data_IF_702835717295
#
_entry.id   IF_702835717295
#
_cell.length_a   1.000
_cell.length_b   1.000
_cell.length_c   1.000
_cell.angle_alpha   90.00
_cell.angle_beta   90.00
_cell.angle_gamma   90.00
#
_symmetry.space_group_name_H-M   'P 1'
#
loop_
_entity.id
_entity.type
_entity.pdbx_description
1 polymer ?
2 non-polymer ?
3 non-polymer ?
4 water ?
#
# COMPACT_ATOMS: atom_id res chain seq x y z
N UNK A 1 -11.80 -24.19 -18.48
CA UNK A 1 -10.44 -23.72 -18.62
C UNK A 1 -10.09 -22.97 -17.32
N UNK A 2 -8.99 -23.37 -16.72
CA UNK A 2 -8.49 -22.74 -15.54
C UNK A 2 -7.13 -22.20 -15.95
N UNK A 3 -6.93 -20.90 -15.81
CA UNK A 3 -5.76 -20.23 -16.34
C UNK A 3 -5.24 -19.31 -15.23
N UNK A 4 -3.92 -19.37 -15.03
CA UNK A 4 -3.18 -18.47 -14.16
C UNK A 4 -2.52 -17.47 -15.10
N UNK A 5 -2.46 -16.18 -14.76
CA UNK A 5 -1.76 -15.22 -15.63
C UNK A 5 -0.75 -14.50 -14.74
N UNK A 6 0.42 -14.17 -15.30
CA UNK A 6 1.45 -13.42 -14.62
C UNK A 6 1.93 -12.30 -15.53
N UNK A 7 2.20 -11.12 -14.95
CA UNK A 7 2.88 -10.06 -15.70
C UNK A 7 3.14 -8.88 -14.81
N UNK A 8 4.22 -8.08 -15.09
CA UNK A 8 4.50 -6.91 -14.26
C UNK A 8 3.52 -5.78 -14.54
N UNK A 9 3.41 -4.81 -13.61
CA UNK A 9 2.82 -3.50 -13.96
C UNK A 9 3.53 -2.96 -15.24
N UNK A 10 2.78 -2.40 -16.19
CA UNK A 10 3.36 -1.92 -17.44
C UNK A 10 3.32 -2.92 -18.58
N UNK A 11 2.82 -4.13 -18.32
CA UNK A 11 2.84 -5.22 -19.33
C UNK A 11 1.50 -5.33 -20.07
N UNK A 12 0.49 -4.60 -19.64
CA UNK A 12 -0.82 -4.69 -20.34
C UNK A 12 -1.60 -5.93 -19.91
N UNK A 13 -1.16 -6.56 -18.81
CA UNK A 13 -1.75 -7.83 -18.29
C UNK A 13 -3.30 -7.73 -18.16
N UNK A 14 -3.84 -6.61 -17.67
CA UNK A 14 -5.28 -6.57 -17.36
C UNK A 14 -6.09 -6.60 -18.64
N UNK A 15 -5.58 -5.88 -19.64
CA UNK A 15 -6.18 -5.83 -20.96
C UNK A 15 -6.27 -7.23 -21.56
N UNK A 16 -5.18 -7.98 -21.46
CA UNK A 16 -5.10 -9.31 -22.13
C UNK A 16 -5.93 -10.28 -21.35
N UNK A 17 -5.83 -10.19 -20.01
CA UNK A 17 -6.68 -10.94 -19.09
C UNK A 17 -8.15 -10.80 -19.47
N UNK A 18 -8.62 -9.57 -19.70
CA UNK A 18 -10.03 -9.33 -20.09
C UNK A 18 -10.40 -10.03 -21.41
N UNK A 19 -9.55 -9.91 -22.46
CA UNK A 19 -9.78 -10.63 -23.74
C UNK A 19 -9.87 -12.18 -23.60
N UNK A 20 -9.03 -12.75 -22.78
CA UNK A 20 -9.09 -14.15 -22.45
C UNK A 20 -10.33 -14.52 -21.66
N UNK A 21 -10.69 -13.75 -20.62
CA UNK A 21 -11.85 -14.15 -19.84
C UNK A 21 -13.19 -13.97 -20.62
N UNK A 22 -13.20 -13.13 -21.66
CA UNK A 22 -14.38 -12.91 -22.51
C UNK A 22 -14.58 -14.06 -23.53
N UNK A 23 -13.80 -14.07 -24.62
CA UNK A 23 -13.70 -15.31 -25.43
C UNK A 23 -13.39 -16.32 -24.32
N UNK A 24 -14.06 -17.47 -24.28
CA UNK A 24 -13.88 -18.45 -23.17
C UNK A 24 -14.73 -18.33 -21.88
N UNK A 25 -15.47 -17.23 -21.68
CA UNK A 25 -16.44 -17.07 -20.55
C UNK A 25 -16.00 -17.36 -19.09
N UNK A 26 -14.74 -17.03 -18.75
CA UNK A 26 -14.11 -17.28 -17.44
C UNK A 26 -14.56 -16.28 -16.37
N UNK A 27 -14.55 -16.72 -15.12
CA UNK A 27 -14.58 -15.80 -14.01
C UNK A 27 -13.16 -15.24 -13.78
N UNK A 28 -12.98 -13.91 -13.84
CA UNK A 28 -11.65 -13.35 -13.53
C UNK A 28 -11.53 -13.22 -11.99
N UNK A 29 -10.64 -13.97 -11.37
CA UNK A 29 -10.47 -13.90 -9.94
C UNK A 29 -9.16 -13.19 -9.61
N UNK A 30 -9.20 -11.99 -9.01
CA UNK A 30 -7.95 -11.39 -8.54
C UNK A 30 -7.92 -11.19 -7.00
N UNK A 31 -6.68 -10.98 -6.50
CA UNK A 31 -6.32 -11.08 -5.11
C UNK A 31 -7.19 -10.19 -4.30
N UNK A 32 -7.35 -8.94 -4.73
CA UNK A 32 -8.26 -8.01 -4.11
C UNK A 32 -9.70 -8.45 -3.93
N UNK A 33 -10.34 -8.92 -5.01
CA UNK A 33 -11.71 -9.47 -5.00
C UNK A 33 -11.96 -10.66 -4.09
N UNK A 34 -10.97 -11.55 -4.00
CA UNK A 34 -11.02 -12.67 -3.06
C UNK A 34 -11.22 -12.12 -1.62
N UNK A 35 -10.36 -11.22 -1.20
CA UNK A 35 -10.44 -10.68 0.17
C UNK A 35 -11.83 -10.04 0.50
N UNK A 36 -12.35 -9.21 -0.40
CA UNK A 36 -13.71 -8.66 -0.32
C UNK A 36 -14.78 -9.70 -0.08
N UNK A 37 -14.81 -10.72 -0.91
CA UNK A 37 -15.86 -11.73 -0.80
C UNK A 37 -15.82 -12.36 0.60
N UNK A 38 -14.63 -12.61 1.12
CA UNK A 38 -14.41 -13.32 2.40
C UNK A 38 -14.37 -12.43 3.68
N UNK A 39 -13.53 -11.37 3.67
CA UNK A 39 -13.45 -10.41 4.79
C UNK A 39 -14.77 -9.62 4.81
N UNK A 40 -15.00 -8.88 3.74
CA UNK A 40 -16.26 -8.27 3.48
C UNK A 40 -17.44 -9.14 3.87
N UNK A 41 -17.52 -10.35 3.33
CA UNK A 41 -18.71 -11.20 3.50
C UNK A 41 -18.69 -12.17 4.71
N UNK A 42 -17.56 -12.17 5.45
CA UNK A 42 -17.42 -12.90 6.74
C UNK A 42 -17.69 -14.40 6.74
N UNK A 43 -17.21 -15.06 5.68
CA UNK A 43 -16.97 -16.50 5.71
C UNK A 43 -16.08 -16.80 6.98
N UNK A 44 -15.90 -18.08 7.32
CA UNK A 44 -15.12 -18.46 8.53
C UNK A 44 -13.64 -18.04 8.32
N UNK A 45 -13.17 -18.14 7.08
CA UNK A 45 -11.79 -17.79 6.76
C UNK A 45 -11.60 -16.27 6.79
N UNK A 46 -12.56 -15.52 6.23
CA UNK A 46 -12.47 -14.09 6.18
C UNK A 46 -12.44 -13.48 7.55
N UNK A 47 -13.17 -14.06 8.52
CA UNK A 47 -13.11 -13.55 9.89
C UNK A 47 -11.75 -13.76 10.54
N UNK A 48 -11.14 -14.92 10.26
CA UNK A 48 -9.79 -15.19 10.75
C UNK A 48 -8.80 -14.27 10.05
N UNK A 49 -8.91 -14.11 8.74
CA UNK A 49 -8.00 -13.20 8.02
C UNK A 49 -8.06 -11.77 8.58
N UNK A 50 -9.27 -11.28 8.83
CA UNK A 50 -9.46 -9.86 9.20
C UNK A 50 -8.80 -9.48 10.51
N UNK A 51 -8.67 -10.44 11.43
CA UNK A 51 -7.84 -10.26 12.63
C UNK A 51 -6.40 -9.87 12.36
N UNK A 52 -5.78 -10.48 11.36
CA UNK A 52 -4.46 -10.05 10.93
C UNK A 52 -4.46 -8.66 10.30
N UNK A 53 -5.38 -8.44 9.36
CA UNK A 53 -5.41 -7.20 8.60
C UNK A 53 -5.58 -6.00 9.55
N UNK A 54 -6.51 -6.12 10.51
CA UNK A 54 -6.84 -5.08 11.48
C UNK A 54 -5.78 -4.73 12.45
N UNK A 55 -4.67 -5.49 12.50
CA UNK A 55 -3.51 -5.10 13.33
C UNK A 55 -2.29 -4.82 12.42
N UNK A 56 -2.52 -4.76 11.11
CA UNK A 56 -1.46 -4.41 10.20
C UNK A 56 -0.57 -5.56 9.83
N UNK A 57 -0.98 -6.80 10.13
CA UNK A 57 -0.21 -7.94 9.64
C UNK A 57 -0.80 -8.48 8.36
N UNK A 58 0.04 -9.25 7.66
CA UNK A 58 -0.39 -10.04 6.47
C UNK A 58 -1.18 -11.28 6.92
N UNK A 59 -2.12 -11.70 6.07
CA UNK A 59 -2.83 -12.95 6.28
C UNK A 59 -1.88 -14.14 6.04
N UNK A 60 -1.81 -15.09 7.00
CA UNK A 60 -0.91 -16.24 6.74
C UNK A 60 -1.33 -17.05 5.54
N UNK A 61 -0.36 -17.65 4.89
CA UNK A 61 -0.61 -18.46 3.70
C UNK A 61 -1.59 -19.60 3.99
N UNK A 62 -1.54 -20.11 5.24
CA UNK A 62 -2.40 -21.19 5.70
C UNK A 62 -3.89 -20.74 5.73
N UNK A 63 -4.15 -19.45 5.53
CA UNK A 63 -5.49 -18.91 5.49
C UNK A 63 -5.74 -18.37 4.07
N UNK A 64 -4.76 -17.68 3.53
CA UNK A 64 -4.85 -17.21 2.13
C UNK A 64 -5.17 -18.28 1.05
N UNK A 65 -4.43 -19.40 1.11
CA UNK A 65 -4.59 -20.47 0.11
C UNK A 65 -6.03 -21.02 0.18
N UNK A 66 -6.49 -21.41 1.38
CA UNK A 66 -7.85 -21.95 1.32
C UNK A 66 -8.92 -20.89 0.93
N UNK A 67 -8.67 -19.62 1.26
CA UNK A 67 -9.53 -18.51 0.79
C UNK A 67 -9.56 -18.51 -0.74
N UNK A 68 -8.40 -18.61 -1.37
CA UNK A 68 -8.33 -18.66 -2.86
C UNK A 68 -9.15 -19.83 -3.41
N UNK A 69 -8.89 -21.01 -2.83
CA UNK A 69 -9.50 -22.26 -3.27
C UNK A 69 -11.02 -22.19 -3.16
N UNK A 70 -11.54 -21.62 -2.04
CA UNK A 70 -13.00 -21.39 -1.86
C UNK A 70 -13.59 -20.55 -2.97
N UNK A 71 -12.89 -19.49 -3.39
CA UNK A 71 -13.42 -18.55 -4.39
C UNK A 71 -13.41 -19.20 -5.79
N UNK A 72 -12.32 -19.88 -6.12
CA UNK A 72 -12.27 -20.74 -7.33
C UNK A 72 -13.39 -21.80 -7.42
N UNK A 73 -13.71 -22.45 -6.31
CA UNK A 73 -14.78 -23.43 -6.24
C UNK A 73 -16.19 -22.86 -6.34
N UNK A 74 -16.41 -21.68 -5.77
CA UNK A 74 -17.70 -20.97 -5.82
C UNK A 74 -17.76 -20.12 -7.10
N UNK A 75 -17.17 -18.91 -7.06
CA UNK A 75 -17.16 -18.00 -8.22
C UNK A 75 -16.55 -18.62 -9.45
N UNK A 76 -15.52 -19.45 -9.30
CA UNK A 76 -14.85 -19.90 -10.51
C UNK A 76 -15.31 -21.27 -11.02
N UNK A 77 -16.46 -21.74 -10.52
CA UNK A 77 -16.93 -23.11 -10.84
C UNK A 77 -17.03 -23.37 -12.35
N UNK A 78 -17.45 -22.38 -13.14
CA UNK A 78 -17.61 -22.63 -14.57
C UNK A 78 -16.34 -22.27 -15.40
N UNK A 79 -15.18 -22.14 -14.76
CA UNK A 79 -13.93 -21.73 -15.42
C UNK A 79 -13.38 -20.50 -14.74
N UNK A 80 -12.07 -20.45 -14.46
CA UNK A 80 -11.46 -19.23 -13.85
C UNK A 80 -10.15 -18.71 -14.44
N UNK A 81 -9.94 -17.41 -14.36
CA UNK A 81 -8.67 -16.78 -14.65
C UNK A 81 -8.14 -16.13 -13.37
N UNK A 82 -7.05 -16.68 -12.82
CA UNK A 82 -6.47 -16.22 -11.55
C UNK A 82 -5.29 -15.28 -11.81
N UNK A 83 -5.40 -14.09 -11.26
CA UNK A 83 -4.55 -13.00 -11.69
C UNK A 83 -4.03 -12.31 -10.44
N UNK A 84 -2.72 -12.33 -10.22
CA UNK A 84 -2.13 -11.47 -9.18
C UNK A 84 -1.78 -12.24 -7.93
N UNK A 85 -2.16 -13.51 -7.90
CA UNK A 85 -1.78 -14.49 -6.90
C UNK A 85 -1.45 -15.74 -7.69
N UNK A 86 -0.35 -16.47 -7.33
CA UNK A 86 0.64 -16.20 -6.25
C UNK A 86 1.65 -15.12 -6.65
N UNK A 87 2.24 -14.45 -5.64
CA UNK A 87 3.35 -13.49 -5.87
C UNK A 87 4.72 -14.06 -5.55
N UNK A 88 4.79 -15.17 -4.81
CA UNK A 88 6.12 -15.70 -4.47
C UNK A 88 6.12 -17.24 -4.56
N UNK A 89 7.28 -17.86 -4.36
CA UNK A 89 7.42 -19.30 -4.61
C UNK A 89 6.73 -20.17 -3.56
N UNK A 90 6.74 -19.72 -2.33
CA UNK A 90 6.04 -20.36 -1.23
C UNK A 90 4.54 -20.39 -1.54
N UNK A 91 3.94 -19.23 -1.83
CA UNK A 91 2.51 -19.26 -2.33
C UNK A 91 2.30 -20.15 -3.51
N UNK A 92 3.19 -20.08 -4.49
CA UNK A 92 2.95 -20.78 -5.74
C UNK A 92 2.89 -22.27 -5.49
N UNK A 93 3.87 -22.75 -4.72
CA UNK A 93 3.92 -24.18 -4.36
C UNK A 93 2.72 -24.61 -3.48
N UNK A 94 2.33 -23.78 -2.52
CA UNK A 94 1.22 -24.15 -1.66
C UNK A 94 -0.10 -24.11 -2.46
N UNK A 95 -0.18 -23.22 -3.44
CA UNK A 95 -1.39 -23.11 -4.25
C UNK A 95 -1.49 -24.40 -5.07
N UNK A 96 -0.36 -24.82 -5.62
CA UNK A 96 -0.42 -25.95 -6.48
C UNK A 96 -0.74 -27.24 -5.72
N UNK A 97 -0.14 -27.43 -4.55
CA UNK A 97 -0.49 -28.58 -3.69
C UNK A 97 -1.95 -28.58 -3.25
N UNK A 98 -2.48 -27.37 -3.02
CA UNK A 98 -3.89 -27.27 -2.65
C UNK A 98 -4.82 -27.59 -3.83
N UNK A 99 -4.49 -27.13 -5.02
CA UNK A 99 -5.29 -27.49 -6.17
C UNK A 99 -5.27 -29.03 -6.38
N UNK A 100 -4.11 -29.63 -6.24
CA UNK A 100 -3.99 -31.06 -6.49
C UNK A 100 -4.89 -31.84 -5.51
N UNK A 101 -4.88 -31.44 -4.23
CA UNK A 101 -5.72 -32.06 -3.19
C UNK A 101 -7.19 -31.99 -3.54
N UNK A 102 -7.69 -30.84 -4.00
CA UNK A 102 -9.10 -30.73 -4.42
C UNK A 102 -9.35 -31.37 -5.80
N UNK A 103 -8.31 -31.89 -6.46
CA UNK A 103 -8.44 -32.44 -7.83
C UNK A 103 -8.88 -31.37 -8.84
N UNK A 104 -8.57 -30.11 -8.57
CA UNK A 104 -8.82 -29.07 -9.52
C UNK A 104 -7.58 -28.94 -10.44
N UNK A 105 -7.78 -28.81 -11.74
CA UNK A 105 -6.68 -28.87 -12.72
C UNK A 105 -6.44 -27.51 -13.40
N UNK A 106 -5.16 -27.14 -13.57
CA UNK A 106 -4.78 -25.99 -14.40
C UNK A 106 -4.74 -26.43 -15.88
N UNK A 107 -5.17 -25.59 -16.81
CA UNK A 107 -5.05 -25.92 -18.21
C UNK A 107 -3.93 -25.13 -18.90
N UNK A 108 -3.72 -23.88 -18.47
CA UNK A 108 -2.80 -22.97 -19.10
C UNK A 108 -2.23 -22.01 -18.05
N UNK A 109 -1.00 -21.59 -18.27
CA UNK A 109 -0.36 -20.53 -17.47
C UNK A 109 0.20 -19.57 -18.50
N UNK A 110 -0.08 -18.30 -18.37
CA UNK A 110 0.31 -17.26 -19.33
C UNK A 110 1.23 -16.30 -18.60
N UNK A 111 2.39 -16.00 -19.19
CA UNK A 111 3.28 -15.05 -18.65
C UNK A 111 3.50 -13.98 -19.73
N UNK A 112 3.30 -12.72 -19.39
CA UNK A 112 3.63 -11.64 -20.30
C UNK A 112 5.03 -11.16 -19.95
N UNK A 113 5.95 -11.25 -20.92
CA UNK A 113 7.38 -10.93 -20.69
C UNK A 113 7.73 -9.59 -21.19
N UNK A 114 8.47 -8.85 -20.40
CA UNK A 114 8.80 -7.51 -20.77
C UNK A 114 9.99 -7.19 -19.88
N UNK A 115 11.09 -6.61 -20.42
CA UNK A 115 12.16 -6.29 -19.49
C UNK A 115 11.71 -5.22 -18.51
N UNK A 116 12.30 -5.23 -17.32
CA UNK A 116 11.95 -4.29 -16.25
C UNK A 116 11.98 -2.84 -16.65
N UNK A 117 13.07 -2.39 -17.29
CA UNK A 117 13.24 -0.95 -17.57
C UNK A 117 12.23 -0.51 -18.61
N UNK A 118 11.83 -1.43 -19.51
CA UNK A 118 10.80 -1.18 -20.52
C UNK A 118 9.43 -1.02 -19.83
N UNK A 119 9.08 -1.98 -18.96
CA UNK A 119 7.87 -1.87 -18.20
C UNK A 119 7.80 -0.52 -17.44
N UNK A 120 8.88 -0.13 -16.77
CA UNK A 120 8.84 1.09 -15.97
C UNK A 120 8.59 2.33 -16.88
N UNK A 121 9.24 2.36 -18.04
CA UNK A 121 9.09 3.48 -19.02
C UNK A 121 7.69 3.59 -19.61
N UNK A 122 7.11 2.44 -19.91
CA UNK A 122 5.70 2.37 -20.39
C UNK A 122 4.71 2.85 -19.36
N UNK A 123 4.99 2.61 -18.09
CA UNK A 123 4.17 3.21 -17.02
C UNK A 123 4.32 4.78 -16.98
N UNK A 124 5.58 5.22 -16.89
CA UNK A 124 5.93 6.66 -16.75
C UNK A 124 5.56 7.42 -17.98
N UNK A 125 5.56 6.75 -19.11
CA UNK A 125 5.39 7.45 -20.37
C UNK A 125 3.91 7.66 -20.70
N UNK A 126 3.01 7.15 -19.87
CA UNK A 126 1.55 7.39 -20.08
C UNK A 126 1.18 8.88 -20.03
N UNK A 127 0.32 9.33 -20.97
CA UNK A 127 -0.20 10.72 -20.98
C UNK A 127 -1.69 10.62 -21.20
N UNK A 128 -2.45 11.34 -20.37
CA UNK A 128 -3.89 11.23 -20.41
C UNK A 128 -4.43 12.49 -21.07
N UNK A 129 -5.36 12.28 -22.01
CA UNK A 129 -6.02 13.35 -22.76
C UNK A 129 -7.13 14.01 -21.96
N UNK A 130 -7.12 15.34 -21.90
CA UNK A 130 -8.11 16.08 -21.10
C UNK A 130 -9.54 15.82 -21.62
N UNK A 131 -9.67 15.60 -22.92
CA UNK A 131 -11.00 15.48 -23.56
C UNK A 131 -11.65 14.13 -23.45
N UNK A 132 -10.80 13.09 -23.54
CA UNK A 132 -11.26 11.71 -23.46
C UNK A 132 -10.13 10.85 -22.96
N UNK A 133 -10.26 10.33 -21.74
CA UNK A 133 -9.12 9.67 -21.13
C UNK A 133 -8.93 8.26 -21.72
N UNK A 134 -9.86 7.79 -22.56
CA UNK A 134 -9.64 6.51 -23.20
C UNK A 134 -8.64 6.63 -24.33
N UNK A 135 -8.28 7.84 -24.78
CA UNK A 135 -7.38 8.01 -26.00
C UNK A 135 -5.94 7.64 -25.73
N UNK A 136 -5.41 6.54 -26.33
CA UNK A 136 -4.06 6.13 -25.90
C UNK A 136 -2.89 7.01 -26.39
N UNK A 137 -2.09 7.47 -25.43
CA UNK A 137 -0.93 8.34 -25.73
C UNK A 137 0.17 7.84 -24.80
N UNK A 138 1.34 7.58 -25.32
CA UNK A 138 2.45 7.20 -24.41
C UNK A 138 3.74 7.69 -25.06
N UNK A 139 4.56 8.40 -24.29
CA UNK A 139 5.77 8.90 -24.85
C UNK A 139 6.74 7.78 -25.14
N UNK A 140 6.58 6.59 -24.60
CA UNK A 140 7.60 5.59 -24.82
C UNK A 140 7.14 4.46 -25.70
N UNK A 141 5.91 4.52 -26.23
CA UNK A 141 5.43 3.46 -27.14
C UNK A 141 5.17 4.15 -28.44
N UNK A 142 6.16 4.01 -29.30
CA UNK A 142 6.12 4.53 -30.64
C UNK A 142 4.80 4.68 -31.33
N UNK A 143 4.05 3.60 -31.43
CA UNK A 143 2.79 3.51 -32.21
C UNK A 143 1.73 4.45 -31.65
N UNK A 144 1.87 4.84 -30.37
CA UNK A 144 0.92 5.74 -29.79
C UNK A 144 1.57 7.00 -29.16
N UNK A 145 2.69 7.44 -29.73
CA UNK A 145 3.35 8.68 -29.33
C UNK A 145 2.38 9.84 -29.47
N UNK A 146 2.47 10.84 -28.55
CA UNK A 146 1.65 12.03 -28.66
C UNK A 146 1.96 12.78 -29.93
N UNK A 147 1.06 13.68 -30.34
CA UNK A 147 1.28 14.52 -31.53
C UNK A 147 1.89 15.83 -31.01
N UNK A 148 3.21 15.85 -30.95
CA UNK A 148 3.92 16.92 -30.28
C UNK A 148 3.63 16.89 -28.78
N UNK A 149 3.07 17.97 -28.26
CA UNK A 149 2.59 18.05 -26.85
C UNK A 149 1.13 17.64 -26.66
N UNK A 150 0.40 17.38 -27.75
CA UNK A 150 -1.04 17.02 -27.65
C UNK A 150 -1.46 15.58 -28.02
N UNK A 151 -2.63 15.20 -27.55
CA UNK A 151 -3.26 13.93 -27.88
C UNK A 151 -3.15 13.63 -29.36
N UNK A 152 -2.66 12.43 -29.68
CA UNK A 152 -2.53 12.05 -31.07
C UNK A 152 -3.89 11.67 -31.69
N UNK A 153 -4.97 11.55 -30.87
CA UNK A 153 -6.32 11.19 -31.39
C UNK A 153 -7.16 12.47 -31.69
N UNK A 154 -7.17 13.45 -30.78
CA UNK A 154 -8.14 14.55 -30.89
C UNK A 154 -7.51 15.92 -30.72
N UNK A 155 -6.22 15.98 -30.39
CA UNK A 155 -5.54 17.23 -30.17
C UNK A 155 -5.77 17.86 -28.79
N UNK A 156 -6.35 17.12 -27.86
CA UNK A 156 -6.65 17.72 -26.56
C UNK A 156 -5.37 17.76 -25.73
N UNK A 157 -5.39 18.54 -24.67
CA UNK A 157 -4.22 18.65 -23.77
C UNK A 157 -3.89 17.31 -23.10
N UNK A 158 -2.62 17.08 -22.82
CA UNK A 158 -2.18 15.84 -22.18
C UNK A 158 -1.57 16.14 -20.82
N UNK A 159 -1.88 15.32 -19.83
CA UNK A 159 -1.15 15.40 -18.56
C UNK A 159 -0.61 14.08 -18.10
N UNK A 160 0.37 14.19 -17.20
CA UNK A 160 0.93 13.02 -16.59
C UNK A 160 0.11 12.74 -15.31
N UNK A 161 -0.11 11.49 -15.00
CA UNK A 161 -0.71 11.09 -13.71
C UNK A 161 0.35 10.94 -12.61
N UNK A 162 0.17 11.60 -11.47
CA UNK A 162 1.21 11.47 -10.38
C UNK A 162 1.61 9.99 -10.05
N UNK A 163 0.66 9.06 -9.99
CA UNK A 163 0.98 7.66 -9.63
C UNK A 163 1.87 7.00 -10.68
N UNK A 164 1.67 7.35 -11.94
CA UNK A 164 2.58 6.90 -13.00
C UNK A 164 4.01 7.42 -12.84
N UNK A 165 4.18 8.53 -12.14
CA UNK A 165 5.50 9.19 -12.05
C UNK A 165 6.21 8.87 -10.75
N UNK A 166 5.63 7.99 -9.97
CA UNK A 166 6.18 7.72 -8.66
C UNK A 166 7.13 6.52 -8.80
N UNK A 167 8.42 6.83 -8.99
CA UNK A 167 9.42 5.79 -9.28
C UNK A 167 9.65 4.83 -8.08
N UNK A 168 9.60 5.35 -6.86
CA UNK A 168 9.75 4.50 -5.68
C UNK A 168 8.72 3.42 -5.63
N UNK A 169 7.47 3.81 -5.86
CA UNK A 169 6.33 2.91 -5.83
C UNK A 169 6.47 1.83 -6.88
N UNK A 170 6.87 2.23 -8.11
CA UNK A 170 6.98 1.37 -9.28
C UNK A 170 8.10 0.34 -9.04
N UNK A 171 9.28 0.85 -8.65
CA UNK A 171 10.42 0.04 -8.25
C UNK A 171 10.19 -0.97 -7.15
N UNK A 172 9.48 -0.60 -6.09
CA UNK A 172 9.13 -1.63 -5.09
C UNK A 172 8.26 -2.76 -5.70
N UNK A 173 7.27 -2.44 -6.54
CA UNK A 173 6.51 -3.53 -7.16
C UNK A 173 7.31 -4.36 -8.15
N UNK A 174 8.11 -3.71 -8.99
CA UNK A 174 9.01 -4.44 -9.85
C UNK A 174 10.01 -5.28 -9.10
N UNK A 175 10.53 -4.78 -7.97
CA UNK A 175 11.51 -5.58 -7.18
C UNK A 175 10.92 -6.94 -6.78
N UNK A 176 9.65 -6.95 -6.37
CA UNK A 176 8.96 -8.22 -6.09
C UNK A 176 8.66 -9.06 -7.36
N UNK A 177 8.11 -8.41 -8.38
CA UNK A 177 7.83 -9.11 -9.60
C UNK A 177 9.10 -9.77 -10.18
N UNK A 178 10.17 -9.00 -10.35
CA UNK A 178 11.34 -9.45 -11.12
C UNK A 178 12.38 -10.20 -10.30
N UNK A 179 12.04 -10.45 -9.04
CA UNK A 179 12.81 -11.27 -8.11
C UNK A 179 12.80 -12.76 -8.52
N UNK A 180 13.89 -13.19 -9.11
CA UNK A 180 14.01 -14.57 -9.63
C UNK A 180 14.46 -15.60 -8.57
N UNK A 181 14.70 -15.16 -7.33
CA UNK A 181 15.07 -16.07 -6.24
C UNK A 181 13.79 -16.67 -5.69
N UNK A 182 12.89 -15.78 -5.27
CA UNK A 182 11.62 -16.22 -4.73
C UNK A 182 10.43 -15.31 -4.98
N UNK A 183 10.53 -14.41 -5.95
CA UNK A 183 9.44 -13.42 -6.21
C UNK A 183 8.58 -14.00 -7.30
N UNK A 184 7.91 -13.13 -8.05
CA UNK A 184 6.78 -13.58 -8.92
C UNK A 184 7.31 -14.34 -10.16
N UNK A 185 8.41 -13.86 -10.73
CA UNK A 185 9.09 -14.58 -11.76
C UNK A 185 9.47 -15.95 -11.30
N UNK A 186 10.12 -16.07 -10.14
CA UNK A 186 10.41 -17.41 -9.63
C UNK A 186 9.11 -18.22 -9.50
N UNK A 187 8.00 -17.61 -9.11
CA UNK A 187 6.71 -18.33 -9.02
C UNK A 187 6.17 -18.75 -10.36
N UNK A 188 6.29 -17.87 -11.38
CA UNK A 188 5.92 -18.26 -12.73
C UNK A 188 6.77 -19.44 -13.29
N UNK A 189 8.11 -19.37 -13.12
CA UNK A 189 8.98 -20.46 -13.50
C UNK A 189 8.67 -21.80 -12.84
N UNK A 190 8.23 -21.77 -11.60
CA UNK A 190 7.78 -22.94 -10.91
C UNK A 190 6.66 -23.64 -11.73
N UNK A 191 5.70 -22.88 -12.20
CA UNK A 191 4.72 -23.45 -13.14
C UNK A 191 5.30 -23.86 -14.50
N UNK A 192 6.07 -22.95 -15.12
CA UNK A 192 6.73 -23.21 -16.38
C UNK A 192 7.51 -24.54 -16.37
N UNK A 193 8.33 -24.75 -15.34
CA UNK A 193 9.18 -25.89 -15.25
C UNK A 193 8.51 -27.26 -15.17
N UNK A 194 7.28 -27.33 -14.67
CA UNK A 194 6.49 -28.58 -14.51
C UNK A 194 5.31 -28.74 -15.54
N UNK A 195 5.01 -27.71 -16.32
CA UNK A 195 3.88 -27.70 -17.24
C UNK A 195 3.56 -29.05 -17.90
N UNK A 196 4.47 -29.58 -18.69
CA UNK A 196 4.19 -30.82 -19.43
C UNK A 196 4.15 -32.12 -18.60
N UNK A 197 4.63 -32.06 -17.35
CA UNK A 197 4.50 -33.13 -16.37
C UNK A 197 3.11 -33.13 -15.75
N UNK A 198 2.42 -32.00 -15.80
CA UNK A 198 1.18 -31.85 -15.07
C UNK A 198 0.02 -31.57 -15.98
N UNK A 199 0.23 -31.71 -17.27
CA UNK A 199 -0.85 -31.59 -18.24
C UNK A 199 -1.39 -30.19 -18.50
N UNK A 200 -0.60 -29.15 -18.20
CA UNK A 200 -0.98 -27.82 -18.66
C UNK A 200 0.03 -27.25 -19.62
N UNK A 201 -0.36 -26.17 -20.32
CA UNK A 201 0.52 -25.52 -21.28
C UNK A 201 0.89 -24.11 -20.82
N UNK A 202 2.20 -23.85 -20.76
CA UNK A 202 2.68 -22.54 -20.43
C UNK A 202 2.82 -21.74 -21.70
N UNK A 203 2.41 -20.47 -21.68
CA UNK A 203 2.37 -19.60 -22.85
C UNK A 203 3.11 -18.33 -22.50
N UNK A 204 4.15 -17.97 -23.25
CA UNK A 204 4.91 -16.75 -22.99
C UNK A 204 4.47 -15.73 -23.98
N UNK A 205 4.02 -14.58 -23.53
CA UNK A 205 3.63 -13.55 -24.45
C UNK A 205 4.66 -12.40 -24.47
N UNK A 206 5.01 -11.95 -25.67
CA UNK A 206 5.90 -10.81 -25.85
C UNK A 206 5.16 -9.51 -25.50
N UNK A 207 5.50 -8.93 -24.37
CA UNK A 207 4.84 -7.70 -23.90
C UNK A 207 5.10 -6.40 -24.66
N UNK A 208 6.04 -6.40 -25.61
CA UNK A 208 6.35 -5.18 -26.36
C UNK A 208 5.44 -4.92 -27.54
N UNK A 209 4.70 -5.93 -28.00
CA UNK A 209 3.83 -5.72 -29.18
C UNK A 209 2.58 -4.91 -28.83
N UNK A 210 1.85 -4.46 -29.84
CA UNK A 210 0.58 -3.75 -29.60
C UNK A 210 -0.48 -4.59 -28.84
N UNK A 211 -1.54 -3.98 -28.32
CA UNK A 211 -2.68 -4.73 -27.69
C UNK A 211 -3.21 -5.84 -28.64
N UNK A 212 -3.81 -5.42 -29.76
CA UNK A 212 -4.33 -6.31 -30.82
C UNK A 212 -3.30 -7.39 -31.21
N UNK A 213 -2.02 -7.01 -31.28
CA UNK A 213 -0.96 -8.00 -31.64
C UNK A 213 -0.74 -9.13 -30.60
N UNK A 214 -0.54 -8.76 -29.33
CA UNK A 214 -0.54 -9.71 -28.20
C UNK A 214 -1.84 -10.60 -28.18
N UNK A 215 -3.02 -9.96 -28.29
CA UNK A 215 -4.28 -10.70 -28.22
C UNK A 215 -4.35 -11.78 -29.27
N UNK A 216 -3.98 -11.47 -30.52
CA UNK A 216 -3.96 -12.47 -31.58
C UNK A 216 -3.05 -13.67 -31.26
N UNK A 217 -1.82 -13.40 -30.81
CA UNK A 217 -0.88 -14.48 -30.50
C UNK A 217 -1.40 -15.32 -29.35
N UNK A 218 -2.04 -14.67 -28.39
CA UNK A 218 -2.60 -15.38 -27.22
C UNK A 218 -3.80 -16.29 -27.57
N UNK A 219 -4.82 -15.71 -28.21
CA UNK A 219 -5.96 -16.45 -28.76
C UNK A 219 -5.50 -17.71 -29.52
N UNK A 220 -4.56 -17.54 -30.46
CA UNK A 220 -4.01 -18.65 -31.30
C UNK A 220 -3.65 -19.92 -30.49
N UNK A 221 -3.18 -19.67 -29.26
CA UNK A 221 -2.63 -20.72 -28.42
C UNK A 221 -3.59 -21.31 -27.38
N UNK A 222 -4.69 -20.63 -27.11
CA UNK A 222 -5.69 -21.15 -26.18
C UNK A 222 -6.61 -22.25 -26.79
N UNK A 223 -6.30 -22.62 -28.02
CA UNK A 223 -6.75 -23.89 -28.58
C UNK A 223 -5.75 -24.30 -29.68
N UNK B 1 15.07 14.80 24.92
CA UNK B 1 13.62 14.59 25.00
C UNK B 1 13.24 13.52 23.98
N UNK B 2 12.63 12.45 24.47
CA UNK B 2 12.20 11.38 23.57
C UNK B 2 10.72 11.24 23.62
N UNK B 3 10.12 11.30 22.44
CA UNK B 3 8.65 11.39 22.37
C UNK B 3 8.08 10.44 21.36
N UNK B 4 6.99 9.77 21.74
CA UNK B 4 6.21 8.90 20.88
C UNK B 4 4.97 9.70 20.51
N UNK B 5 4.60 9.79 19.24
CA UNK B 5 3.33 10.44 18.98
C UNK B 5 2.34 9.50 18.23
N UNK B 6 1.06 9.51 18.63
CA UNK B 6 0.01 8.69 18.00
C UNK B 6 -1.14 9.59 17.49
N UNK B 7 -1.72 9.31 16.33
CA UNK B 7 -2.91 10.00 15.89
C UNK B 7 -3.37 9.35 14.59
N UNK B 8 -4.70 9.34 14.32
CA UNK B 8 -5.17 8.75 13.05
C UNK B 8 -4.92 9.67 11.83
N UNK B 9 -5.01 9.17 10.62
CA UNK B 9 -5.05 10.11 9.48
C UNK B 9 -6.25 11.06 9.67
N UNK B 10 -6.12 12.31 9.30
CA UNK B 10 -7.16 13.32 9.55
C UNK B 10 -7.03 14.04 10.87
N UNK B 11 -6.00 13.73 11.66
CA UNK B 11 -5.88 14.41 12.97
C UNK B 11 -4.93 15.57 13.03
N UNK B 12 -4.22 15.91 11.94
CA UNK B 12 -3.27 17.03 11.97
C UNK B 12 -1.98 16.67 12.70
N UNK B 13 -1.73 15.36 12.87
CA UNK B 13 -0.59 14.86 13.67
C UNK B 13 0.82 15.32 13.16
N UNK B 14 1.00 15.30 11.85
CA UNK B 14 2.26 15.66 11.24
C UNK B 14 2.56 17.15 11.41
N UNK B 15 1.55 18.01 11.30
CA UNK B 15 1.74 19.45 11.54
C UNK B 15 2.22 19.73 12.97
N UNK B 16 1.58 19.07 13.95
CA UNK B 16 1.93 19.22 15.37
C UNK B 16 3.31 18.71 15.71
N UNK B 17 3.65 17.50 15.21
CA UNK B 17 4.97 16.90 15.36
C UNK B 17 6.09 17.72 14.78
N UNK B 18 5.84 18.32 13.59
CA UNK B 18 6.79 19.22 12.99
C UNK B 18 7.03 20.46 13.89
N UNK B 19 5.99 21.02 14.53
CA UNK B 19 6.14 22.13 15.51
C UNK B 19 7.00 21.76 16.75
N UNK B 20 6.83 20.56 17.27
CA UNK B 20 7.63 20.14 18.42
C UNK B 20 9.07 19.91 17.98
N UNK B 21 9.25 19.17 16.89
CA UNK B 21 10.57 18.88 16.38
C UNK B 21 11.34 20.14 16.08
N UNK B 22 10.68 21.14 15.49
CA UNK B 22 11.33 22.44 15.36
C UNK B 22 11.62 23.16 16.66
N UNK B 23 10.62 23.33 17.53
CA UNK B 23 10.92 24.00 18.79
C UNK B 23 12.11 23.42 19.56
N UNK B 24 12.26 22.09 19.57
CA UNK B 24 13.25 21.51 20.47
C UNK B 24 14.40 20.85 19.72
N UNK B 25 14.49 21.10 18.40
CA UNK B 25 15.50 20.51 17.55
C UNK B 25 15.62 18.97 17.64
N UNK B 26 14.48 18.27 17.80
CA UNK B 26 14.47 16.79 17.82
C UNK B 26 14.65 16.26 16.39
N UNK B 27 15.10 15.00 16.28
CA UNK B 27 15.00 14.27 15.03
C UNK B 27 13.57 13.75 14.90
N UNK B 28 12.90 14.03 13.77
CA UNK B 28 11.54 13.46 13.48
C UNK B 28 11.78 12.11 12.83
N UNK B 29 11.37 11.03 13.49
CA UNK B 29 11.73 9.69 13.02
C UNK B 29 10.46 8.95 12.64
N UNK B 30 10.35 8.64 11.36
CA UNK B 30 9.07 8.15 10.80
C UNK B 30 9.40 6.83 10.13
N UNK B 31 8.48 5.88 10.28
CA UNK B 31 8.64 4.52 9.76
C UNK B 31 9.35 4.39 8.40
N UNK B 32 8.88 5.04 7.34
CA UNK B 32 9.53 4.94 6.04
C UNK B 32 10.88 5.61 5.94
N UNK B 33 11.16 6.58 6.78
CA UNK B 33 12.53 7.08 6.84
C UNK B 33 13.47 6.02 7.43
N UNK B 34 12.93 5.25 8.37
CA UNK B 34 13.75 4.21 8.98
C UNK B 34 14.16 3.20 7.88
N UNK B 35 13.18 2.76 7.10
CA UNK B 35 13.40 1.70 6.08
C UNK B 35 14.38 2.14 5.04
N UNK B 36 14.23 3.38 4.52
CA UNK B 36 15.18 4.02 3.61
C UNK B 36 16.60 4.02 4.17
N UNK B 37 16.75 4.44 5.42
CA UNK B 37 18.08 4.45 6.00
C UNK B 37 18.72 3.03 5.94
N UNK B 38 17.93 1.99 6.25
CA UNK B 38 18.47 0.62 6.46
C UNK B 38 18.50 -0.21 5.18
N UNK B 39 17.34 -0.33 4.54
CA UNK B 39 17.19 -1.02 3.26
C UNK B 39 18.03 -0.30 2.21
N UNK B 40 17.78 1.01 2.04
CA UNK B 40 18.41 1.75 1.02
C UNK B 40 19.89 1.83 1.30
N UNK B 41 20.29 1.96 2.57
CA UNK B 41 21.71 2.08 2.95
C UNK B 41 22.46 0.77 3.16
N UNK B 42 21.84 -0.38 2.86
CA UNK B 42 22.48 -1.69 3.00
C UNK B 42 23.08 -1.99 4.40
N UNK B 43 22.43 -1.55 5.50
CA UNK B 43 22.89 -1.98 6.84
C UNK B 43 22.69 -3.51 6.93
N UNK B 44 23.22 -4.15 7.98
CA UNK B 44 23.10 -5.63 8.11
C UNK B 44 21.66 -5.99 8.34
N UNK B 45 20.95 -5.09 9.03
CA UNK B 45 19.53 -5.29 9.26
C UNK B 45 18.74 -5.07 7.99
N UNK B 46 19.05 -3.98 7.29
CA UNK B 46 18.41 -3.60 6.03
C UNK B 46 18.51 -4.68 4.96
N UNK B 47 19.63 -5.38 4.87
CA UNK B 47 19.82 -6.47 3.87
C UNK B 47 18.95 -7.69 4.24
N UNK B 48 18.80 -7.94 5.55
CA UNK B 48 17.93 -9.07 5.96
C UNK B 48 16.47 -8.70 5.71
N UNK B 49 16.08 -7.46 6.04
CA UNK B 49 14.73 -6.96 5.77
C UNK B 49 14.32 -7.03 4.31
N UNK B 50 15.18 -6.54 3.42
CA UNK B 50 14.85 -6.46 2.00
C UNK B 50 14.48 -7.86 1.48
N UNK B 51 15.04 -8.91 2.07
CA UNK B 51 14.71 -10.24 1.60
C UNK B 51 13.21 -10.60 1.70
N UNK B 52 12.60 -10.21 2.83
CA UNK B 52 11.20 -10.43 3.06
C UNK B 52 10.38 -9.55 2.13
N UNK B 53 10.75 -8.26 2.11
CA UNK B 53 10.03 -7.29 1.31
C UNK B 53 10.01 -7.66 -0.18
N UNK B 54 11.13 -8.17 -0.68
CA UNK B 54 11.23 -8.55 -2.11
C UNK B 54 10.46 -9.79 -2.49
N UNK B 55 9.90 -10.50 -1.49
CA UNK B 55 8.98 -11.61 -1.78
C UNK B 55 7.54 -11.19 -1.38
N UNK B 56 7.38 -9.93 -1.03
CA UNK B 56 6.05 -9.43 -0.64
C UNK B 56 5.65 -9.78 0.81
N UNK B 57 6.60 -10.24 1.64
CA UNK B 57 6.30 -10.46 3.08
C UNK B 57 6.59 -9.20 3.94
N UNK B 58 6.03 -9.11 5.14
CA UNK B 58 6.39 -8.00 6.01
C UNK B 58 7.72 -8.39 6.71
N UNK B 59 8.46 -7.38 7.13
CA UNK B 59 9.70 -7.64 7.91
C UNK B 59 9.25 -8.12 9.29
N UNK B 60 9.77 -9.28 9.78
CA UNK B 60 9.45 -9.76 11.12
C UNK B 60 9.76 -8.72 12.21
N UNK B 61 9.05 -8.77 13.34
CA UNK B 61 9.28 -7.75 14.36
C UNK B 61 10.69 -7.80 14.92
N UNK B 62 11.31 -8.99 14.96
CA UNK B 62 12.68 -9.05 15.51
C UNK B 62 13.79 -8.48 14.62
N UNK B 63 13.40 -7.95 13.44
CA UNK B 63 14.34 -7.21 12.61
C UNK B 63 13.86 -5.74 12.67
N UNK B 64 12.55 -5.52 12.52
CA UNK B 64 11.98 -4.21 12.62
C UNK B 64 12.37 -3.43 13.90
N UNK B 65 12.14 -4.02 15.06
CA UNK B 65 12.41 -3.34 16.33
C UNK B 65 13.90 -2.93 16.40
N UNK B 66 14.84 -3.85 16.10
CA UNK B 66 16.25 -3.40 16.12
C UNK B 66 16.61 -2.29 15.05
N UNK B 67 15.88 -2.28 13.95
CA UNK B 67 16.09 -1.24 12.96
C UNK B 67 15.69 0.08 13.56
N UNK B 68 14.55 0.07 14.25
CA UNK B 68 14.06 1.30 14.86
C UNK B 68 15.05 1.74 15.93
N UNK B 69 15.47 0.83 16.81
CA UNK B 69 16.44 1.21 17.84
C UNK B 69 17.74 1.79 17.24
N UNK B 70 18.27 1.19 16.17
CA UNK B 70 19.56 1.69 15.54
C UNK B 70 19.42 3.11 14.96
N UNK B 71 18.26 3.41 14.41
CA UNK B 71 17.95 4.76 13.96
C UNK B 71 17.79 5.77 15.10
N UNK B 72 17.11 5.39 16.17
CA UNK B 72 17.00 6.26 17.34
C UNK B 72 18.35 6.59 17.89
N UNK B 73 19.26 5.59 17.91
CA UNK B 73 20.63 5.75 18.44
C UNK B 73 21.49 6.66 17.59
N UNK B 74 21.42 6.51 16.26
CA UNK B 74 22.20 7.36 15.35
C UNK B 74 21.56 8.73 15.07
N UNK B 75 20.35 8.78 14.51
CA UNK B 75 19.75 10.10 14.23
C UNK B 75 19.17 10.80 15.45
N UNK B 76 18.74 10.03 16.44
CA UNK B 76 18.00 10.63 17.52
C UNK B 76 18.83 10.97 18.71
N UNK B 77 20.16 11.00 18.58
CA UNK B 77 20.97 11.14 19.80
C UNK B 77 20.79 12.48 20.59
N UNK B 78 20.16 13.51 20.01
CA UNK B 78 19.86 14.74 20.78
C UNK B 78 18.33 14.92 21.00
N UNK B 79 17.57 13.81 20.95
CA UNK B 79 16.15 13.82 21.14
C UNK B 79 15.48 13.35 19.87
N UNK B 80 14.36 12.66 20.03
CA UNK B 80 13.62 12.12 18.89
C UNK B 80 12.13 12.15 19.08
N UNK B 81 11.42 12.19 17.97
CA UNK B 81 9.99 12.12 17.91
C UNK B 81 9.71 10.96 16.96
N UNK B 82 9.15 9.89 17.51
CA UNK B 82 8.92 8.68 16.72
C UNK B 82 7.46 8.67 16.38
N UNK B 83 7.22 8.57 15.10
CA UNK B 83 5.90 8.84 14.55
C UNK B 83 5.53 7.72 13.58
N UNK B 84 4.50 6.95 13.90
CA UNK B 84 3.95 6.01 12.91
C UNK B 84 4.28 4.58 13.19
N UNK B 85 5.12 4.39 14.19
CA UNK B 85 5.45 3.12 14.80
C UNK B 85 5.42 3.33 16.32
N UNK B 86 4.79 2.41 17.15
CA UNK B 86 4.26 1.11 16.79
C UNK B 86 2.85 1.25 16.26
N UNK B 87 2.41 0.28 15.50
CA UNK B 87 0.97 0.24 15.08
C UNK B 87 0.04 -0.78 15.79
N UNK B 88 0.63 -1.68 16.54
CA UNK B 88 -0.15 -2.74 17.16
C UNK B 88 0.48 -3.09 18.53
N UNK B 89 -0.25 -3.88 19.35
CA UNK B 89 0.22 -4.10 20.72
C UNK B 89 1.51 -4.93 20.80
N UNK B 90 1.68 -5.84 19.82
CA UNK B 90 2.87 -6.72 19.82
C UNK B 90 4.09 -5.85 19.62
N UNK B 91 4.04 -4.96 18.60
CA UNK B 91 5.08 -3.98 18.32
C UNK B 91 5.34 -3.06 19.50
N UNK B 92 4.28 -2.57 20.13
CA UNK B 92 4.37 -1.64 21.27
C UNK B 92 5.23 -2.23 22.42
N UNK B 93 4.96 -3.49 22.74
CA UNK B 93 5.56 -4.08 23.88
C UNK B 93 6.98 -4.50 23.51
N UNK B 94 7.18 -5.01 22.28
CA UNK B 94 8.56 -5.26 21.80
C UNK B 94 9.40 -3.99 21.80
N UNK B 95 8.82 -2.88 21.33
CA UNK B 95 9.57 -1.60 21.26
C UNK B 95 9.99 -1.20 22.67
N UNK B 96 9.01 -1.21 23.57
CA UNK B 96 9.29 -0.82 24.96
C UNK B 96 10.39 -1.66 25.62
N UNK B 97 10.38 -2.99 25.43
CA UNK B 97 11.38 -3.85 25.99
C UNK B 97 12.74 -3.59 25.35
N UNK B 98 12.73 -3.27 24.06
CA UNK B 98 13.97 -3.00 23.36
C UNK B 98 14.58 -1.67 23.82
N UNK B 99 13.74 -0.65 24.00
CA UNK B 99 14.22 0.60 24.58
C UNK B 99 14.84 0.42 26.01
N UNK B 100 14.18 -0.31 26.89
CA UNK B 100 14.70 -0.46 28.23
C UNK B 100 16.06 -1.13 28.15
N UNK B 101 16.15 -2.13 27.27
CA UNK B 101 17.32 -2.97 27.18
C UNK B 101 18.50 -2.04 26.87
N UNK B 102 18.23 -0.98 26.11
CA UNK B 102 19.26 -0.01 25.69
C UNK B 102 19.40 1.25 26.58
N UNK B 103 18.65 1.27 27.68
CA UNK B 103 18.63 2.42 28.61
C UNK B 103 18.09 3.71 28.01
N UNK B 104 17.33 3.60 26.93
CA UNK B 104 16.66 4.74 26.31
C UNK B 104 15.29 5.04 26.96
N UNK B 105 15.14 6.21 27.57
CA UNK B 105 13.92 6.52 28.32
C UNK B 105 12.95 7.28 27.40
N UNK B 106 11.66 6.97 27.52
CA UNK B 106 10.61 7.78 26.89
C UNK B 106 10.25 8.88 27.87
N UNK B 107 10.11 10.11 27.37
CA UNK B 107 9.78 11.20 28.24
C UNK B 107 8.31 11.59 28.14
N UNK B 108 7.76 11.49 26.92
CA UNK B 108 6.36 11.83 26.67
C UNK B 108 5.80 10.98 25.61
N UNK B 109 4.50 10.70 25.73
CA UNK B 109 3.76 10.03 24.68
C UNK B 109 2.60 11.01 24.41
N UNK B 110 2.35 11.36 23.14
CA UNK B 110 1.31 12.31 22.79
C UNK B 110 0.34 11.47 21.95
N UNK B 111 -0.95 11.60 22.27
CA UNK B 111 -2.04 11.09 21.47
C UNK B 111 -2.99 12.19 21.08
N UNK B 112 -3.20 12.36 19.76
CA UNK B 112 -4.23 13.26 19.29
C UNK B 112 -5.53 12.44 19.07
N UNK B 113 -6.61 12.85 19.73
CA UNK B 113 -7.91 12.15 19.74
C UNK B 113 -8.90 12.77 18.81
N UNK B 114 -9.63 11.92 18.12
CA UNK B 114 -10.67 12.34 17.20
C UNK B 114 -11.56 11.15 17.08
N UNK B 115 -12.90 11.35 17.08
CA UNK B 115 -13.73 10.18 16.76
C UNK B 115 -13.41 9.81 15.32
N UNK B 116 -13.46 8.52 15.02
CA UNK B 116 -13.13 8.03 13.72
C UNK B 116 -13.98 8.70 12.63
N UNK B 117 -15.28 8.82 12.87
CA UNK B 117 -16.16 9.48 11.89
C UNK B 117 -15.71 10.94 11.63
N UNK B 118 -15.41 11.69 12.67
CA UNK B 118 -14.87 13.06 12.45
C UNK B 118 -13.56 13.01 11.64
N UNK B 119 -12.64 12.15 12.05
CA UNK B 119 -11.37 11.96 11.29
C UNK B 119 -11.59 11.67 9.78
N UNK B 120 -12.45 10.68 9.50
CA UNK B 120 -12.79 10.37 8.11
C UNK B 120 -13.37 11.55 7.31
N UNK B 121 -14.29 12.30 7.92
CA UNK B 121 -14.84 13.50 7.32
C UNK B 121 -13.85 14.60 7.11
N UNK B 122 -12.88 14.73 8.01
CA UNK B 122 -11.78 15.69 7.79
C UNK B 122 -10.87 15.37 6.62
N UNK B 123 -10.68 14.09 6.32
CA UNK B 123 -9.97 13.70 5.12
C UNK B 123 -10.82 14.01 3.91
N UNK B 124 -12.04 13.51 3.88
CA UNK B 124 -12.87 13.63 2.69
C UNK B 124 -13.28 15.05 2.39
N UNK B 125 -13.34 15.88 3.42
CA UNK B 125 -13.75 17.29 3.29
C UNK B 125 -12.70 18.23 2.66
N UNK B 126 -11.44 17.79 2.55
CA UNK B 126 -10.38 18.62 1.96
C UNK B 126 -10.73 19.02 0.53
N UNK B 127 -10.54 20.32 0.27
CA UNK B 127 -10.67 20.85 -1.06
C UNK B 127 -9.43 21.66 -1.35
N UNK B 128 -8.93 21.56 -2.58
CA UNK B 128 -7.62 22.15 -2.91
C UNK B 128 -7.82 23.29 -3.90
N UNK B 129 -7.23 24.45 -3.58
CA UNK B 129 -7.34 25.65 -4.42
C UNK B 129 -6.47 25.55 -5.66
N UNK B 130 -7.08 25.72 -6.82
CA UNK B 130 -6.34 25.71 -8.08
C UNK B 130 -5.14 26.69 -8.09
N UNK B 131 -5.28 27.85 -7.44
CA UNK B 131 -4.32 28.97 -7.52
C UNK B 131 -3.15 28.77 -6.59
N UNK B 132 -3.46 28.26 -5.39
CA UNK B 132 -2.43 28.03 -4.36
C UNK B 132 -2.86 26.84 -3.49
N UNK B 133 -2.23 25.65 -3.69
CA UNK B 133 -2.71 24.47 -3.04
C UNK B 133 -2.51 24.49 -1.49
N UNK B 134 -1.73 25.45 -1.02
CA UNK B 134 -1.60 25.60 0.41
C UNK B 134 -2.74 26.38 1.12
N UNK B 135 -3.70 26.93 0.35
CA UNK B 135 -4.90 27.58 0.93
C UNK B 135 -5.84 26.61 1.66
N UNK B 136 -5.84 26.58 3.01
CA UNK B 136 -6.67 25.56 3.63
C UNK B 136 -8.20 25.73 3.38
N UNK B 137 -8.84 24.70 2.83
CA UNK B 137 -10.28 24.66 2.58
C UNK B 137 -10.79 23.27 3.00
N UNK B 138 -11.84 23.23 3.82
CA UNK B 138 -12.37 21.96 4.23
C UNK B 138 -13.84 22.05 4.54
N UNK B 139 -14.66 21.32 3.78
CA UNK B 139 -16.09 21.40 3.90
C UNK B 139 -16.53 20.90 5.29
N UNK B 140 -15.69 20.16 5.99
CA UNK B 140 -16.04 19.71 7.35
C UNK B 140 -15.38 20.38 8.50
N UNK B 141 -14.50 21.35 8.26
CA UNK B 141 -13.91 22.06 9.39
C UNK B 141 -14.46 23.47 9.27
N UNK B 142 -15.39 23.83 10.14
CA UNK B 142 -16.17 25.07 10.00
C UNK B 142 -15.27 26.33 9.84
N UNK B 143 -14.21 26.45 10.67
CA UNK B 143 -13.23 27.55 10.56
C UNK B 143 -12.52 27.68 9.19
N UNK B 144 -12.43 26.61 8.40
CA UNK B 144 -11.83 26.76 7.06
C UNK B 144 -12.76 26.26 5.93
N UNK B 145 -14.06 26.47 6.09
CA UNK B 145 -14.95 26.01 5.05
C UNK B 145 -14.96 26.90 3.78
N UNK B 146 -15.08 26.29 2.60
CA UNK B 146 -14.99 27.06 1.36
C UNK B 146 -15.96 28.23 1.32
N UNK B 147 -15.70 29.21 0.45
CA UNK B 147 -16.63 30.35 0.32
C UNK B 147 -17.62 29.99 -0.80
N UNK B 148 -18.72 29.34 -0.42
CA UNK B 148 -19.56 28.62 -1.38
C UNK B 148 -18.87 27.45 -2.06
N UNK B 149 -18.67 27.58 -3.37
CA UNK B 149 -17.93 26.63 -4.24
C UNK B 149 -16.44 26.98 -4.39
N UNK B 150 -16.02 28.13 -3.86
CA UNK B 150 -14.68 28.61 -4.22
C UNK B 150 -13.81 28.81 -2.97
N UNK B 151 -12.50 28.90 -3.19
CA UNK B 151 -11.49 29.05 -2.14
C UNK B 151 -11.79 30.21 -1.19
N UNK B 152 -11.91 29.93 0.12
CA UNK B 152 -12.16 30.96 1.12
C UNK B 152 -11.04 31.97 1.20
N UNK B 153 -9.87 31.63 0.68
CA UNK B 153 -8.74 32.55 0.75
C UNK B 153 -8.70 33.51 -0.41
N UNK B 154 -8.85 33.00 -1.64
CA UNK B 154 -8.57 33.81 -2.84
C UNK B 154 -9.64 33.74 -3.91
N UNK B 155 -10.66 32.90 -3.72
CA UNK B 155 -11.78 32.83 -4.67
C UNK B 155 -11.50 31.86 -5.82
N UNK B 156 -10.36 31.18 -5.81
CA UNK B 156 -10.06 30.27 -6.91
C UNK B 156 -10.88 28.99 -6.89
N UNK B 157 -10.88 28.32 -8.03
CA UNK B 157 -11.55 27.03 -8.15
C UNK B 157 -11.05 25.99 -7.08
N UNK B 158 -11.96 25.13 -6.62
CA UNK B 158 -11.63 24.06 -5.67
C UNK B 158 -11.85 22.71 -6.30
N UNK B 159 -11.01 21.77 -5.96
CA UNK B 159 -11.25 20.40 -6.39
C UNK B 159 -10.94 19.38 -5.33
N UNK B 160 -11.46 18.17 -5.50
CA UNK B 160 -11.21 17.07 -4.59
C UNK B 160 -10.02 16.25 -5.09
N UNK B 161 -9.21 15.79 -4.14
CA UNK B 161 -8.15 14.80 -4.44
C UNK B 161 -8.72 13.42 -4.40
N UNK B 162 -8.46 12.63 -5.44
CA UNK B 162 -8.96 11.24 -5.50
C UNK B 162 -8.63 10.39 -4.26
N UNK B 163 -7.38 10.43 -3.76
CA UNK B 163 -7.01 9.66 -2.58
C UNK B 163 -7.79 10.13 -1.37
N UNK B 164 -8.14 11.42 -1.31
CA UNK B 164 -8.97 11.87 -0.17
C UNK B 164 -10.38 11.32 -0.19
N UNK B 165 -10.87 10.93 -1.38
CA UNK B 165 -12.24 10.37 -1.54
C UNK B 165 -12.26 8.81 -1.60
N UNK B 166 -11.13 8.15 -1.36
CA UNK B 166 -11.05 6.69 -1.47
C UNK B 166 -11.46 6.09 -0.11
N UNK B 167 -12.76 5.85 0.06
CA UNK B 167 -13.29 5.49 1.37
C UNK B 167 -12.80 4.13 1.80
N UNK B 168 -12.66 3.25 0.81
CA UNK B 168 -12.06 1.96 1.02
C UNK B 168 -10.67 1.99 1.69
N UNK B 169 -9.78 2.82 1.18
CA UNK B 169 -8.40 2.87 1.67
C UNK B 169 -8.34 3.57 3.04
N UNK B 170 -9.22 4.55 3.24
CA UNK B 170 -9.27 5.36 4.47
C UNK B 170 -9.80 4.44 5.58
N UNK B 171 -10.91 3.77 5.29
CA UNK B 171 -11.45 2.79 6.25
C UNK B 171 -10.50 1.65 6.59
N UNK B 172 -9.63 1.24 5.67
CA UNK B 172 -8.69 0.20 5.99
C UNK B 172 -7.65 0.74 6.99
N UNK B 173 -7.17 1.97 6.80
CA UNK B 173 -6.21 2.57 7.76
C UNK B 173 -6.84 2.82 9.14
N UNK B 174 -8.10 3.27 9.16
CA UNK B 174 -8.80 3.55 10.41
C UNK B 174 -9.20 2.30 11.15
N UNK B 175 -9.47 1.21 10.42
CA UNK B 175 -9.68 -0.11 11.01
C UNK B 175 -8.50 -0.52 11.88
N UNK B 176 -7.29 -0.33 11.38
CA UNK B 176 -6.05 -0.62 12.17
C UNK B 176 -5.89 0.37 13.32
N UNK B 177 -6.05 1.67 13.03
CA UNK B 177 -5.85 2.69 14.10
C UNK B 177 -6.85 2.54 15.26
N UNK B 178 -8.11 2.51 14.91
CA UNK B 178 -9.13 2.51 15.95
C UNK B 178 -9.41 1.14 16.58
N UNK B 179 -8.68 0.11 16.15
CA UNK B 179 -8.71 -1.22 16.75
C UNK B 179 -8.21 -1.25 18.22
N UNK B 180 -9.15 -1.39 19.17
CA UNK B 180 -8.82 -1.32 20.58
C UNK B 180 -8.49 -2.69 21.15
N UNK B 181 -8.57 -3.74 20.31
CA UNK B 181 -8.18 -5.06 20.75
C UNK B 181 -6.62 -5.13 20.67
N UNK B 182 -6.08 -4.98 19.47
CA UNK B 182 -4.64 -4.97 19.38
C UNK B 182 -4.08 -4.02 18.31
N UNK B 183 -4.85 -3.06 17.85
CA UNK B 183 -4.35 -2.05 16.87
C UNK B 183 -3.71 -0.84 17.55
N UNK B 184 -3.71 0.30 16.86
CA UNK B 184 -2.85 1.43 17.28
C UNK B 184 -3.38 2.10 18.52
N UNK B 185 -4.68 2.29 18.62
CA UNK B 185 -5.26 2.73 19.87
C UNK B 185 -4.89 1.82 21.05
N UNK B 186 -4.92 0.48 20.86
CA UNK B 186 -4.52 -0.46 21.93
C UNK B 186 -3.02 -0.31 22.30
N UNK B 187 -2.16 -0.01 21.30
CA UNK B 187 -0.71 0.28 21.53
C UNK B 187 -0.55 1.59 22.33
N UNK B 188 -1.32 2.63 21.97
CA UNK B 188 -1.27 3.96 22.68
C UNK B 188 -1.72 3.78 24.14
N UNK B 189 -2.83 3.04 24.34
CA UNK B 189 -3.31 2.80 25.72
C UNK B 189 -2.34 1.94 26.51
N UNK B 190 -1.60 1.09 25.83
CA UNK B 190 -0.54 0.35 26.50
C UNK B 190 0.46 1.32 27.13
N UNK B 191 0.90 2.34 26.40
CA UNK B 191 1.79 3.39 27.00
C UNK B 191 1.08 4.20 28.06
N UNK B 192 -0.14 4.65 27.74
CA UNK B 192 -0.93 5.45 28.73
C UNK B 192 -0.98 4.75 30.11
N UNK B 193 -1.29 3.46 30.09
CA UNK B 193 -1.53 2.70 31.35
C UNK B 193 -0.22 2.38 32.11
N UNK B 194 0.95 2.56 31.51
CA UNK B 194 2.22 2.44 32.27
C UNK B 194 2.95 3.77 32.48
N UNK B 195 2.40 4.87 31.97
CA UNK B 195 3.04 6.18 32.07
C UNK B 195 3.51 6.46 33.51
N UNK B 196 2.60 6.32 34.49
CA UNK B 196 2.96 6.69 35.85
C UNK B 196 4.06 5.78 36.43
N UNK B 197 3.93 4.45 36.28
CA UNK B 197 4.98 3.56 36.80
C UNK B 197 6.34 3.87 36.12
N UNK B 198 6.33 4.20 34.82
CA UNK B 198 7.57 4.24 34.06
C UNK B 198 8.24 5.59 34.03
N UNK B 199 7.52 6.63 34.43
CA UNK B 199 8.13 7.95 34.63
C UNK B 199 8.07 8.76 33.36
N UNK B 200 7.07 8.54 32.50
CA UNK B 200 6.85 9.42 31.38
C UNK B 200 5.47 10.06 31.48
N UNK B 201 5.22 11.08 30.66
CA UNK B 201 3.95 11.73 30.74
C UNK B 201 3.14 11.47 29.47
N UNK B 202 1.88 11.06 29.62
CA UNK B 202 1.04 10.82 28.45
C UNK B 202 0.16 12.05 28.26
N UNK B 203 0.27 12.71 27.11
CA UNK B 203 -0.52 13.92 26.79
C UNK B 203 -1.64 13.61 25.78
N UNK B 204 -2.91 13.77 26.19
CA UNK B 204 -4.10 13.54 25.30
C UNK B 204 -4.57 14.89 24.78
N UNK B 205 -4.57 15.12 23.46
CA UNK B 205 -4.95 16.42 22.90
C UNK B 205 -6.23 16.25 22.06
N UNK B 206 -7.27 17.03 22.35
CA UNK B 206 -8.46 17.06 21.49
C UNK B 206 -8.09 17.56 20.09
N UNK B 207 -8.26 16.73 19.07
CA UNK B 207 -7.78 17.17 17.77
C UNK B 207 -8.79 18.00 17.02
N UNK B 208 -9.93 18.25 17.65
CA UNK B 208 -10.97 19.08 17.02
C UNK B 208 -10.77 20.57 17.17
N UNK B 209 -9.88 20.99 18.06
CA UNK B 209 -9.57 22.42 18.20
C UNK B 209 -8.67 22.97 17.10
N UNK B 210 -8.32 24.25 17.18
CA UNK B 210 -7.53 24.88 16.15
C UNK B 210 -6.06 24.45 16.24
N UNK B 211 -5.37 24.53 15.11
CA UNK B 211 -3.93 24.21 15.10
C UNK B 211 -3.13 25.01 16.17
N UNK B 212 -3.37 26.32 16.32
CA UNK B 212 -2.60 27.13 17.26
C UNK B 212 -2.93 26.77 18.70
N UNK B 213 -4.21 26.59 18.97
CA UNK B 213 -4.65 26.20 20.34
C UNK B 213 -4.06 24.85 20.80
N UNK B 214 -4.00 23.91 19.88
CA UNK B 214 -3.39 22.57 20.14
C UNK B 214 -1.87 22.65 20.31
N UNK B 215 -1.22 23.40 19.41
CA UNK B 215 0.21 23.60 19.51
C UNK B 215 0.58 24.21 20.86
N UNK B 216 -0.13 25.26 21.28
CA UNK B 216 0.28 26.01 22.47
C UNK B 216 0.12 25.16 23.69
N UNK B 217 -0.89 24.28 23.67
CA UNK B 217 -1.07 23.31 24.77
C UNK B 217 0.09 22.31 24.82
N UNK B 218 0.43 21.78 23.65
CA UNK B 218 1.40 20.71 23.48
C UNK B 218 2.77 21.24 23.90
N UNK B 219 3.21 22.34 23.28
CA UNK B 219 4.45 23.04 23.63
C UNK B 219 4.50 23.34 25.13
N UNK B 220 3.40 23.84 25.71
CA UNK B 220 3.45 24.06 27.18
C UNK B 220 3.69 22.77 28.01
N UNK B 221 3.17 21.60 27.62
CA UNK B 221 3.51 20.35 28.37
C UNK B 221 4.98 19.90 28.31
N UNK B 222 5.67 20.24 27.23
CA UNK B 222 7.05 19.81 27.07
C UNK B 222 8.10 20.77 27.68
N UNK B 223 7.67 21.99 28.05
CA UNK B 223 8.54 23.09 28.45
C UNK B 223 9.06 22.94 29.86
#
# INVERSE_FOLDING_TARGET
MNILIFGPNGSGKGTQGNLVKDKYSLAHIESGGIFREHIGGGTELGKKAKEFIDRGDLVPDDITIPMVLETLESKGKDGWLLDGFPRNTVQAQKLFEALQEKGMKINFVIEILLPREVAKNRIMGRRICKNNPNHPNNIFIEAIKPNGDVCRVCGGALSARADDQDEGAINKRHDIYYNTVDGTLAAAYYYKNMAAKEGFVYIELDGEGSIDSIKDTLLAQLA
MNILIFGPNGSGKGTQGNLVKDKYSLAHIESGGIFREHIGGGTELGKKAKEFIDRGDLVPDDITIPMVLETLESKGKDGWLLDGFPRNTVQAQKLFEALQEKGMKINFVIEILLPREVAKNRIMGRRICKNNPNHPNNIFIEAIKPNGDVCRVCGGALSARADDQDEGAINKRHDIYYNTVDGTLAAAYYYKNMAAKEGFVYIELDGEGSIDSIKDTLLAQLA
#
